data_IF_562510652570
#
_entry.id   IF_562510652570
#
_cell.length_a   1.000
_cell.length_b   1.000
_cell.length_c   1.000
_cell.angle_alpha   90.00
_cell.angle_beta   90.00
_cell.angle_gamma   90.00
#
_symmetry.space_group_name_H-M   'P 1'
#
loop_
_entity.id
_entity.type
_entity.pdbx_description
1 polymer ?
#
# COMPACT_ATOMS: atom_id res chain seq x y z
N UNK A 1 34.57 -33.18 16.99
CA UNK A 1 34.45 -31.51 15.41
C UNK A 1 33.40 -32.31 14.94
N UNK A 2 32.20 -31.22 14.50
CA UNK A 2 31.29 -31.19 14.27
C UNK A 2 31.24 -30.07 12.64
N UNK A 3 30.70 -30.75 11.72
CA UNK A 3 30.59 -29.54 10.14
C UNK A 3 30.10 -28.29 10.72
N UNK A 4 30.53 -27.74 9.80
CA UNK A 4 29.68 -25.92 9.76
C UNK A 4 28.77 -26.20 8.80
N UNK A 5 27.71 -26.34 9.18
CA UNK A 5 26.70 -25.45 7.45
C UNK A 5 26.84 -23.93 7.25
N UNK A 6 26.83 -24.05 5.58
CA UNK A 6 27.08 -22.65 5.29
C UNK A 6 26.26 -21.94 4.99
N UNK A 7 25.11 -21.56 6.06
CA UNK A 7 24.69 -20.17 6.10
C UNK A 7 24.08 -19.96 8.05
N UNK A 8 24.87 -19.50 8.50
CA UNK A 8 25.13 -19.51 10.15
C UNK A 8 24.14 -19.62 10.96
N UNK A 9 23.45 -19.86 10.72
CA UNK A 9 22.23 -19.27 11.89
C UNK A 9 22.07 -20.52 13.05
N UNK A 10 22.28 -20.22 13.85
CA UNK A 10 21.98 -21.23 15.70
C UNK A 10 20.31 -20.64 16.30
N UNK A 11 20.08 -21.55 16.75
CA UNK A 11 18.84 -21.16 17.52
C UNK A 11 18.62 -21.07 19.24
N UNK A 12 18.26 -19.66 19.68
CA UNK A 12 17.40 -18.90 20.47
C UNK A 12 16.57 -18.24 20.41
N UNK A 13 15.62 -18.25 20.48
CA UNK A 13 14.54 -19.41 21.30
C UNK A 13 13.13 -18.20 22.00
N UNK A 14 12.43 -18.78 21.54
CA UNK A 14 10.54 -18.59 22.07
C UNK A 14 10.31 -17.47 21.07
N UNK A 15 8.84 -17.56 20.99
CA UNK A 15 7.65 -16.83 20.52
C UNK A 15 7.50 -16.54 19.17
N UNK A 16 6.64 -17.07 18.58
CA UNK A 16 5.33 -16.18 17.70
C UNK A 16 5.15 -18.06 16.89
N UNK A 17 3.93 -18.18 17.78
CA UNK A 17 3.15 -19.52 16.78
C UNK A 17 2.02 -19.26 15.56
N UNK A 18 2.10 -17.75 15.82
CA UNK A 18 1.64 -17.29 14.43
C UNK A 18 2.25 -16.97 13.19
N UNK A 19 3.42 -17.67 12.90
CA UNK A 19 4.57 -17.62 12.32
C UNK A 19 4.83 -19.06 11.38
N UNK A 20 3.86 -20.73 12.32
CA UNK A 20 3.60 -21.31 11.41
C UNK A 20 3.03 -21.66 10.60
N UNK A 21 1.31 -21.04 11.32
CA UNK A 21 0.13 -20.83 10.97
C UNK A 21 0.50 -20.70 9.32
N UNK A 22 1.42 -19.55 9.06
CA UNK A 22 1.28 -19.02 7.71
C UNK A 22 2.45 -19.37 6.91
N UNK A 23 3.68 -20.28 7.14
CA UNK A 23 4.36 -21.31 6.67
C UNK A 23 3.72 -22.28 6.05
N UNK A 24 2.66 -22.92 6.98
CA UNK A 24 2.06 -24.25 6.60
C UNK A 24 1.25 -23.92 5.11
N UNK A 25 0.77 -23.00 5.51
CA UNK A 25 -0.29 -22.87 4.07
C UNK A 25 0.57 -22.21 2.49
N UNK A 26 1.79 -22.44 2.66
CA UNK A 26 2.84 -22.10 1.39
C UNK A 26 3.30 -23.10 0.89
N UNK A 27 3.47 -24.24 1.40
CA UNK A 27 4.41 -25.40 1.23
C UNK A 27 3.59 -27.18 0.87
N UNK A 28 2.72 -27.10 0.27
CA UNK A 28 1.96 -28.63 0.37
C UNK A 28 1.56 -28.95 -1.77
N UNK A 29 1.84 -28.70 -2.50
CA UNK A 29 2.43 -29.17 -3.77
C UNK A 29 3.14 -29.26 -4.52
N UNK A 30 4.05 -30.66 -4.45
CA UNK A 30 5.22 -30.63 -5.13
C UNK A 30 5.15 -31.19 -6.90
N UNK A 31 6.01 -30.56 -7.91
CA UNK A 31 6.06 -30.84 -9.26
C UNK A 31 5.85 -32.26 -9.85
N UNK A 32 5.37 -32.36 -11.50
CA UNK A 32 6.58 -33.50 -11.72
C UNK A 32 6.31 -32.63 -13.34
N UNK A 33 7.07 -32.72 -14.18
CA UNK A 33 7.82 -32.41 -15.62
C UNK A 33 7.23 -33.38 -16.78
N UNK A 34 6.55 -32.05 -17.79
CA UNK A 34 6.48 -32.57 -19.19
C UNK A 34 6.72 -31.64 -20.54
N UNK A 35 7.51 -32.05 -21.46
CA UNK A 35 7.63 -31.21 -22.47
C UNK A 35 7.22 -30.95 -23.65
N UNK A 36 6.55 -29.76 -24.22
CA UNK A 36 6.34 -29.25 -25.66
C UNK A 36 6.32 -27.98 -26.37
N UNK A 37 6.80 -27.72 -26.73
CA UNK A 37 7.07 -26.23 -27.20
C UNK A 37 6.67 -25.54 -28.71
N UNK A 38 6.61 -24.53 -27.79
CA UNK A 38 6.44 -23.13 -29.07
C UNK A 38 6.88 -21.75 -28.35
N UNK A 39 7.99 -21.23 -29.10
CA UNK A 39 8.60 -20.15 -29.19
C UNK A 39 7.15 -18.89 -29.54
N UNK A 40 6.71 -17.64 -28.80
CA UNK A 40 6.47 -16.70 -29.45
C UNK A 40 6.77 -15.81 -28.51
N UNK A 41 8.15 -14.84 -29.28
CA UNK A 41 8.19 -13.77 -29.03
C UNK A 41 7.25 -12.69 -29.78
N UNK A 42 6.53 -12.00 -29.17
CA UNK A 42 6.21 -10.30 -29.67
C UNK A 42 6.44 -9.50 -28.13
N UNK A 43 7.59 -9.34 -27.81
CA UNK A 43 7.92 -7.81 -27.29
C UNK A 43 7.42 -6.72 -28.38
N UNK A 44 6.18 -6.38 -27.93
CA UNK A 44 5.34 -5.01 -28.31
C UNK A 44 5.80 -4.11 -27.19
N UNK A 45 6.81 -3.71 -26.93
CA UNK A 45 7.43 -2.52 -26.50
C UNK A 45 6.70 -0.71 -27.46
N UNK A 46 5.49 -0.72 -26.78
CA UNK A 46 4.83 0.21 -26.24
C UNK A 46 5.48 1.29 -25.80
N UNK A 47 6.16 2.07 -26.23
CA UNK A 47 7.00 3.40 -25.58
C UNK A 47 6.02 4.40 -24.98
N UNK A 48 5.14 4.11 -23.81
CA UNK A 48 4.53 4.86 -22.93
C UNK A 48 5.37 5.40 -22.36
N UNK A 49 5.91 6.30 -21.85
CA UNK A 49 5.90 7.41 -20.91
C UNK A 49 6.03 6.63 -19.94
N UNK A 50 7.52 6.23 -18.60
CA UNK A 50 7.00 5.24 -17.67
C UNK A 50 6.00 6.00 -16.85
N UNK A 51 4.51 5.62 -16.42
CA UNK A 51 3.74 7.38 -15.62
C UNK A 51 3.96 6.51 -14.23
N UNK A 52 4.56 7.55 -13.23
CA UNK A 52 5.62 7.21 -12.18
C UNK A 52 3.75 6.86 -11.34
N UNK A 53 4.19 5.65 -10.94
CA UNK A 53 3.02 4.65 -9.87
C UNK A 53 2.49 5.98 -9.05
N UNK A 54 1.57 6.01 -9.40
CA UNK A 54 0.70 6.40 -7.94
C UNK A 54 0.59 5.74 -6.28
N UNK A 55 0.99 7.09 -5.90
CA UNK A 55 1.63 6.34 -4.48
C UNK A 55 0.36 6.58 -3.74
N UNK A 56 -0.02 6.19 -2.57
CA UNK A 56 -1.27 6.35 -1.46
C UNK A 56 -1.58 7.44 -1.13
N UNK A 57 -0.49 8.03 -0.71
CA UNK A 57 -0.77 9.62 0.09
C UNK A 57 -1.57 10.47 -1.26
N UNK A 58 -0.82 10.66 -2.45
CA UNK A 58 -1.17 10.99 -3.84
C UNK A 58 -2.76 10.75 -3.76
N UNK A 59 -3.25 9.08 -3.89
CA UNK A 59 -4.28 8.75 -3.95
C UNK A 59 -5.30 9.58 -2.93
N UNK A 60 -4.91 9.22 -1.73
CA UNK A 60 -5.71 9.77 -0.06
C UNK A 60 -6.50 11.45 -0.74
N UNK A 61 -5.11 12.23 -1.10
CA UNK A 61 -5.76 13.10 -1.37
C UNK A 61 -6.77 13.70 -2.76
N UNK A 62 -6.58 12.84 -3.72
CA UNK A 62 -7.56 13.23 -4.70
C UNK A 62 -8.50 12.15 -4.04
N UNK A 63 -9.07 11.64 -2.94
CA UNK A 63 -10.36 10.93 -2.47
C UNK A 63 -10.80 12.05 -1.30
N UNK A 64 -9.82 12.74 -1.25
CA UNK A 64 -10.10 14.26 0.02
C UNK A 64 -10.88 15.30 -0.74
N UNK A 65 -10.65 15.21 -2.30
CA UNK A 65 -10.94 16.15 -3.01
C UNK A 65 -12.15 15.78 -3.47
N UNK A 66 -12.87 13.98 -3.67
CA UNK A 66 -13.89 14.01 -4.44
C UNK A 66 -14.87 14.44 -2.94
N UNK A 67 -16.44 15.12 -3.31
CA UNK A 67 -17.26 15.07 -2.52
C UNK A 67 -18.23 13.61 -1.85
N UNK A 68 -17.92 12.57 -3.23
CA UNK A 68 -19.12 11.49 -3.14
C UNK A 68 -17.97 10.71 -2.35
N UNK A 69 -16.84 11.04 -1.53
CA UNK A 69 -16.08 10.08 -0.54
C UNK A 69 -16.01 10.21 0.62
N UNK A 70 -16.70 11.76 0.82
CA UNK A 70 -16.94 12.15 2.22
C UNK A 70 -17.48 10.95 3.32
N UNK A 71 -18.06 10.56 2.77
CA UNK A 71 -18.64 9.32 3.78
C UNK A 71 -17.41 7.97 4.38
N UNK A 72 -16.47 8.52 3.74
CA UNK A 72 -15.25 7.08 4.24
C UNK A 72 -13.83 8.24 4.66
N UNK A 73 -13.56 9.45 4.15
CA UNK A 73 -12.43 9.89 4.62
C UNK A 73 -13.05 12.10 4.14
N UNK A 74 -12.75 12.29 4.63
CA UNK A 74 -12.79 14.48 5.03
C UNK A 74 -11.54 14.74 5.42
N UNK A 75 -11.84 16.16 4.98
CA UNK A 75 -10.71 16.86 6.05
C UNK A 75 -11.30 17.39 7.23
N UNK A 76 -10.67 17.39 8.03
CA UNK A 76 -11.11 17.76 9.51
C UNK A 76 -10.72 19.31 9.58
N UNK A 77 -9.46 19.43 9.22
CA UNK A 77 -8.83 21.14 8.90
C UNK A 77 -7.84 20.66 7.64
N UNK A 78 -8.39 21.52 6.54
CA UNK A 78 -7.78 21.50 5.42
C UNK A 78 -6.43 22.17 5.44
N UNK A 79 -6.35 23.42 5.78
CA UNK A 79 -5.45 24.71 5.99
C UNK A 79 -4.16 23.96 6.72
N UNK A 80 -4.27 22.76 8.03
CA UNK A 80 -3.03 22.37 8.38
C UNK A 80 -3.24 20.93 7.77
N UNK A 81 -3.54 20.56 6.45
CA UNK A 81 -3.87 19.21 6.32
C UNK A 81 -4.65 17.86 6.78
N UNK A 82 -5.02 18.30 7.87
CA UNK A 82 -5.38 17.95 8.99
C UNK A 82 -6.75 16.27 8.24
N UNK A 83 -6.84 15.46 8.24
CA UNK A 83 -7.73 14.63 7.93
C UNK A 83 -8.20 13.52 8.71
N UNK A 84 -9.34 12.86 8.11
CA UNK A 84 -9.81 11.50 9.44
C UNK A 84 -10.49 10.43 8.51
N UNK A 85 -10.64 9.19 8.84
CA UNK A 85 -11.22 8.24 7.93
C UNK A 85 -12.54 7.78 9.01
N UNK A 86 -13.56 7.32 7.86
CA UNK A 86 -14.65 6.91 8.88
C UNK A 86 -14.51 5.44 9.59
N UNK A 87 -15.68 5.33 10.47
CA UNK A 87 -15.06 4.28 11.43
C UNK A 87 -15.53 3.32 10.88
N UNK A 88 -17.00 3.56 10.00
CA UNK A 88 -17.74 2.89 9.42
C UNK A 88 -17.46 2.20 8.11
N UNK A 89 -17.30 3.16 7.35
CA UNK A 89 -16.82 3.01 5.73
C UNK A 89 -15.37 3.18 5.03
N UNK A 90 -14.28 3.19 6.14
CA UNK A 90 -13.10 3.14 5.92
C UNK A 90 -12.36 1.89 5.03
N UNK A 91 -13.20 0.61 5.13
CA UNK A 91 -12.96 -0.34 4.25
C UNK A 91 -13.47 -0.17 2.70
N UNK A 92 -14.16 0.75 2.68
CA UNK A 92 -14.57 1.21 1.13
C UNK A 92 -13.42 1.52 0.27
N UNK A 93 -12.74 2.62 1.16
CA UNK A 93 -11.88 3.44 0.75
C UNK A 93 -10.53 2.87 0.27
N UNK A 94 -9.59 1.72 1.43
CA UNK A 94 -9.05 0.64 1.50
C UNK A 94 -9.37 -0.25 0.10
N UNK A 95 -10.49 -1.02 0.07
CA UNK A 95 -10.80 -1.79 -1.55
C UNK A 95 -10.85 -0.69 -2.88
N UNK A 96 -11.18 0.08 -2.65
CA UNK A 96 -11.20 0.91 -3.70
C UNK A 96 -9.51 1.27 -4.08
N UNK A 97 -8.46 1.72 -3.21
CA UNK A 97 -7.38 1.82 -3.33
C UNK A 97 -6.73 0.84 -3.96
N UNK A 98 -7.54 -0.46 -3.20
CA UNK A 98 -6.43 -2.08 -3.95
C UNK A 98 -7.04 -1.82 -5.67
N UNK A 99 -8.35 -2.20 -5.38
CA UNK A 99 -8.65 -2.04 -7.33
C UNK A 99 -7.80 -0.75 -8.12
N UNK A 100 -7.64 0.21 -7.95
CA UNK A 100 -6.96 1.17 -8.54
C UNK A 100 -5.80 0.78 -8.59
N UNK A 101 -5.01 0.08 -7.73
CA UNK A 101 -3.61 -0.72 -8.24
C UNK A 101 -3.39 -2.06 -8.50
N UNK A 102 -5.30 -2.64 -9.06
CA UNK A 102 -4.96 -3.91 -9.41
C UNK A 102 -4.65 -4.75 -8.26
N UNK A 103 -4.58 -4.87 -7.29
CA UNK A 103 -4.17 -5.97 -6.47
C UNK A 103 -4.85 -7.17 -6.47
N UNK A 104 -3.68 -8.31 -6.62
CA UNK A 104 -4.48 -9.65 -6.59
C UNK A 104 -5.55 -9.94 -5.09
N UNK A 105 -4.60 -9.74 -4.32
CA UNK A 105 -5.49 -9.40 -2.64
C UNK A 105 -6.13 -8.47 -2.12
N UNK A 106 -7.40 -9.15 -1.64
CA UNK A 106 -8.03 -7.82 -1.16
C UNK A 106 -7.08 -6.65 -0.18
N UNK A 107 -6.94 -5.10 -0.58
CA UNK A 107 -6.36 -4.17 0.60
C UNK A 107 -8.03 -4.11 1.45
N UNK A 108 -7.32 -3.99 2.70
CA UNK A 108 -7.87 -3.78 4.12
C UNK A 108 -7.41 -2.46 4.62
N UNK A 109 -8.42 -1.71 5.16
CA UNK A 109 -7.72 -0.32 6.28
C UNK A 109 -6.71 -1.04 6.89
N UNK A 110 -6.22 -1.59 7.24
CA UNK A 110 -5.50 -2.40 8.51
C UNK A 110 -4.26 -2.63 7.02
N UNK A 111 -4.11 -3.02 6.18
CA UNK A 111 -2.77 -2.76 5.22
C UNK A 111 -2.47 -1.55 5.11
N UNK A 112 -3.51 -0.35 4.90
CA UNK A 112 -3.39 0.46 4.49
C UNK A 112 -2.61 1.76 4.93
N UNK A 113 -3.30 1.34 6.85
CA UNK A 113 -3.20 1.67 7.82
C UNK A 113 -1.40 1.50 8.31
N UNK A 114 -0.49 0.09 7.97
CA UNK A 114 0.81 -0.45 7.95
C UNK A 114 1.41 0.83 6.84
N UNK A 115 0.83 1.05 5.55
CA UNK A 115 1.37 1.82 4.93
C UNK A 115 1.56 3.45 5.45
N UNK A 116 0.68 3.95 5.76
CA UNK A 116 0.56 5.22 6.85
C UNK A 116 1.34 5.53 7.88
N UNK A 117 1.52 4.28 8.17
CA UNK A 117 2.53 4.28 9.38
C UNK A 117 3.87 4.56 8.66
N UNK A 118 4.86 3.73 7.50
CA UNK A 118 5.71 3.76 7.05
C UNK A 118 5.80 5.41 6.22
N UNK A 119 4.76 6.19 6.29
CA UNK A 119 4.98 7.82 5.91
C UNK A 119 5.59 8.47 7.07
N UNK A 120 5.02 7.98 8.64
CA UNK A 120 5.58 9.53 9.58
C UNK A 120 6.98 9.13 9.39
N UNK A 121 7.56 7.95 8.67
CA UNK A 121 9.18 8.38 8.70
C UNK A 121 9.55 8.84 7.55
N UNK A 122 8.83 8.62 6.89
CA UNK A 122 9.44 9.41 5.39
C UNK A 122 8.95 10.72 4.97
N UNK A 123 7.74 11.21 5.73
CA UNK A 123 7.55 12.43 6.52
C UNK A 123 6.37 13.08 5.36
N UNK A 124 5.69 12.35 4.29
CA UNK A 124 4.88 12.96 3.78
C UNK A 124 3.34 12.55 4.66
N UNK A 125 3.09 12.14 6.00
CA UNK A 125 2.19 12.27 6.02
C UNK A 125 2.46 11.68 7.62
N UNK A 126 2.04 12.33 8.91
CA UNK A 126 2.01 11.88 10.19
C UNK A 126 0.97 11.55 10.45
N UNK A 127 1.13 10.45 11.88
CA UNK A 127 -0.05 9.88 12.67
C UNK A 127 -0.53 11.13 13.83
N UNK A 128 -2.11 11.81 13.60
CA UNK A 128 -2.04 12.57 14.67
C UNK A 128 -2.48 11.84 16.13
N UNK A 129 -2.86 11.95 16.87
CA UNK A 129 -2.66 11.56 18.54
C UNK A 129 -5.08 11.14 18.87
N UNK A 130 -5.07 11.39 17.76
CA UNK A 130 -6.91 10.86 17.73
C UNK A 130 -6.95 9.77 16.77
N UNK A 131 -8.39 9.15 16.87
CA UNK A 131 -8.94 7.85 16.55
C UNK A 131 -8.80 7.98 14.73
N UNK A 132 -8.12 7.44 13.94
CA UNK A 132 -8.27 7.48 12.33
C UNK A 132 -7.53 8.68 11.92
N UNK A 133 -7.23 9.90 12.28
CA UNK A 133 -6.74 10.72 12.29
C UNK A 133 -5.08 11.09 11.90
N UNK A 134 -4.94 11.62 10.54
CA UNK A 134 -3.85 11.45 10.01
C UNK A 134 -3.50 13.47 9.43
N UNK A 135 -2.25 13.39 9.27
CA UNK A 135 -2.27 15.23 8.84
C UNK A 135 -0.89 14.66 7.36
N UNK A 136 -1.03 15.49 7.01
CA UNK A 136 -0.14 15.57 5.23
C UNK A 136 0.75 16.40 5.94
N UNK A 137 2.49 16.53 5.47
CA UNK A 137 3.36 17.85 5.56
C UNK A 137 2.51 18.63 4.67
N UNK A 138 3.31 19.80 5.20
CA UNK A 138 2.63 21.45 5.06
C UNK A 138 3.28 21.42 3.36
N UNK A 139 4.77 21.01 2.85
CA UNK A 139 5.71 21.26 2.01
C UNK A 139 4.61 19.87 1.24
N UNK A 140 4.48 18.59 1.32
CA UNK A 140 3.85 17.76 0.74
C UNK A 140 2.50 18.16 -0.01
N UNK A 141 1.09 18.56 0.78
CA UNK A 141 0.16 19.37 0.96
C UNK A 141 -0.33 20.32 -0.57
N UNK A 142 1.13 21.60 -0.34
CA UNK A 142 1.38 22.48 -1.28
C UNK A 142 1.49 21.84 -2.66
N UNK A 143 2.54 21.05 -2.73
CA UNK A 143 2.33 19.96 -4.34
C UNK A 143 1.51 19.79 -4.86
N UNK A 144 0.85 18.84 -4.00
CA UNK A 144 -0.14 18.05 -4.56
C UNK A 144 -1.47 18.82 -4.96
N UNK A 145 -1.19 20.17 -4.05
CA UNK A 145 -2.90 21.22 -4.76
C UNK A 145 -2.11 21.72 -5.76
N UNK A 146 -1.18 22.55 -5.97
CA UNK A 146 -0.11 22.80 -7.30
C UNK A 146 -0.61 21.86 -8.39
N UNK A 147 -0.69 20.62 -8.18
CA UNK A 147 -0.58 19.27 -9.06
C UNK A 147 -2.10 19.27 -9.79
N UNK A 148 -2.68 19.14 -8.82
CA UNK A 148 -4.52 19.65 -9.20
C UNK A 148 -4.65 20.96 -10.74
N UNK A 149 -4.24 21.81 -9.88
CA UNK A 149 -4.70 23.47 -11.09
C UNK A 149 -4.18 23.26 -12.45
N UNK A 150 -2.88 22.36 -12.72
CA UNK A 150 -2.05 21.71 -13.96
C UNK A 150 -2.68 21.16 -14.87
N UNK A 151 -3.87 20.01 -14.45
CA UNK A 151 -5.08 19.07 -14.69
C UNK A 151 -5.63 19.28 -15.91
N UNK A 152 -5.40 19.32 -17.37
CA UNK A 152 -6.58 19.90 -18.01
C UNK A 152 -8.05 18.87 -17.52
N UNK A 153 -9.29 20.04 -17.82
CA UNK A 153 -10.42 19.56 -17.73
C UNK A 153 -10.88 18.70 -18.65
#
# INVERSE_FOLDING_TARGET
MQPLHPWGWTPLGHADLDLIEEYLQEHLEEPHPGPSAAPCQTEEHFGLKVRKKERLFQFLFDMLQDPSMRNCIWWVQSTDGTFQFSSQNKEQLARLWGRRKGNRKTMTYQKMARALRNYAHTGEICKVKRKLTYRFNRGILMGLEQNISTRPL
#
